data_IF_820420446216
#
_entry.id   IF_820420446216
#
_cell.length_a   1.000
_cell.length_b   1.000
_cell.length_c   1.000
_cell.angle_alpha   90.00
_cell.angle_beta   90.00
_cell.angle_gamma   90.00
#
_symmetry.space_group_name_H-M   'P 1'
#
loop_
_entity.id
_entity.type
_entity.pdbx_description
1 polymer ?
#
# COMPACT_ATOMS: atom_id res chain seq x y z
N UNK A 1 26.05 1.31 -11.23
CA UNK A 1 25.69 0.57 -10.51
C UNK A 1 23.96 0.82 -10.32
N UNK A 2 23.48 -0.25 -10.29
CA UNK A 2 22.23 -0.83 -10.60
C UNK A 2 21.20 -1.12 -8.90
N UNK A 3 20.59 0.07 -8.90
CA UNK A 3 19.91 0.39 -7.64
C UNK A 3 19.15 -0.53 -7.20
N UNK A 4 19.50 -1.33 -5.88
CA UNK A 4 19.03 -2.57 -5.48
C UNK A 4 17.91 -1.71 -4.79
N UNK A 5 16.94 -2.17 -5.63
CA UNK A 5 15.52 -1.66 -5.02
C UNK A 5 14.81 -2.68 -4.64
N UNK A 6 13.31 -2.19 -4.20
CA UNK A 6 12.37 -3.45 -3.76
C UNK A 6 11.16 -2.55 -3.74
N UNK A 7 10.54 -3.01 -4.85
CA UNK A 7 9.05 -2.19 -5.67
C UNK A 7 8.05 -2.92 -4.82
N UNK A 8 7.35 -1.81 -4.08
CA UNK A 8 6.17 -2.34 -3.15
C UNK A 8 5.21 -1.83 -3.34
N UNK A 9 4.19 -2.77 -4.18
CA UNK A 9 2.97 -2.63 -4.74
C UNK A 9 1.62 -2.72 -3.63
N UNK A 10 0.77 -2.02 -3.35
CA UNK A 10 -0.05 -1.78 -2.09
C UNK A 10 -1.18 -0.69 -2.93
N UNK A 11 -2.49 -1.30 -1.83
CA UNK A 11 -3.23 -0.37 -2.06
C UNK A 11 -4.25 0.09 -0.77
N UNK A 12 -4.39 1.35 -0.31
CA UNK A 12 -4.51 2.06 0.80
C UNK A 12 -5.59 1.14 1.99
N UNK A 13 -6.66 0.35 1.31
CA UNK A 13 -7.83 -0.10 1.50
C UNK A 13 -7.34 -1.57 1.68
N UNK A 14 -6.34 -1.94 1.89
CA UNK A 14 -5.52 -3.27 1.96
C UNK A 14 -5.08 -3.59 3.60
N UNK A 15 -5.39 -4.38 4.55
CA UNK A 15 -5.43 -5.02 5.48
C UNK A 15 -3.82 -5.29 5.78
N UNK A 16 -3.81 -6.25 4.89
CA UNK A 16 -2.24 -7.18 4.70
C UNK A 16 -0.89 -5.98 3.85
N UNK A 17 -1.71 -5.17 3.16
CA UNK A 17 -0.66 -3.88 2.88
C UNK A 17 -0.32 -3.24 4.33
N UNK A 18 -0.96 -2.74 4.98
CA UNK A 18 -0.84 -1.85 5.92
C UNK A 18 -0.06 -2.55 7.14
N UNK A 19 -0.02 -3.89 6.79
CA UNK A 19 1.11 -4.85 8.22
C UNK A 19 1.99 -4.37 7.41
N UNK A 20 2.27 -4.92 6.12
CA UNK A 20 3.85 -5.22 5.33
C UNK A 20 4.13 -3.42 5.01
N UNK A 21 3.47 -2.48 4.94
CA UNK A 21 3.75 -0.99 5.32
C UNK A 21 4.54 -0.42 6.32
N UNK A 22 4.54 -1.35 7.50
CA UNK A 22 5.01 -1.44 8.98
C UNK A 22 6.01 -1.76 8.93
N UNK A 23 6.63 -2.66 7.96
CA UNK A 23 7.93 -3.64 7.76
C UNK A 23 8.68 -3.02 7.08
N UNK A 24 8.23 -2.86 5.61
CA UNK A 24 9.31 -2.78 3.91
C UNK A 24 10.33 -2.18 4.31
N UNK A 25 10.45 -0.91 5.19
CA UNK A 25 11.57 -0.25 4.95
C UNK A 25 12.63 -0.58 6.06
N UNK A 26 12.35 -1.43 7.38
CA UNK A 26 12.84 -2.00 8.36
C UNK A 26 13.60 -3.39 7.39
N UNK A 27 12.98 -3.81 6.56
CA UNK A 27 13.03 -5.25 6.09
C UNK A 27 14.55 -4.62 5.09
N UNK A 28 14.06 -3.31 3.77
CA UNK A 28 15.01 -2.78 3.15
C UNK A 28 16.33 -2.39 3.43
N UNK A 29 16.05 -1.57 4.62
CA UNK A 29 17.48 -1.27 5.66
C UNK A 29 18.04 -2.63 5.87
N UNK A 30 17.33 -3.26 6.48
CA UNK A 30 18.11 -5.17 6.97
C UNK A 30 19.23 -5.26 5.02
N UNK A 31 18.64 -5.53 4.43
CA UNK A 31 18.78 -5.96 3.23
C UNK A 31 20.02 -4.37 2.53
N UNK A 32 20.60 -3.92 2.63
CA UNK A 32 21.07 -2.76 2.34
C UNK A 32 20.41 -2.54 0.90
N UNK A 33 19.36 -2.17 1.12
CA UNK A 33 18.30 -1.41 -0.17
C UNK A 33 17.35 -0.41 -0.01
N UNK A 34 16.89 0.14 -1.26
CA UNK A 34 15.57 0.86 -0.87
C UNK A 34 14.60 0.83 -1.16
N UNK A 35 13.25 0.91 -0.54
CA UNK A 35 12.16 0.69 -1.04
C UNK A 35 11.55 1.97 -2.07
N UNK A 36 10.88 1.56 -3.51
CA UNK A 36 9.56 2.04 -3.98
C UNK A 36 8.10 2.07 -3.73
N UNK A 37 7.77 2.59 -3.26
CA UNK A 37 6.48 2.83 -2.69
C UNK A 37 5.38 2.97 -4.26
N UNK A 38 4.90 2.02 -4.21
CA UNK A 38 3.66 2.02 -5.77
C UNK A 38 1.98 1.76 -5.19
N UNK A 39 1.53 2.91 -4.81
CA UNK A 39 -0.27 2.93 -4.78
C UNK A 39 -1.04 2.30 -5.72
N UNK A 40 -1.65 1.31 -5.64
CA UNK A 40 -2.53 1.06 -7.01
C UNK A 40 -4.01 0.79 -6.46
N UNK A 41 -4.86 0.88 -7.36
CA UNK A 41 -6.56 0.29 -7.00
C UNK A 41 -6.42 -1.63 -7.36
N UNK A 42 -6.59 -2.34 -6.59
CA UNK A 42 -6.82 -3.54 -6.42
C UNK A 42 -8.27 -4.22 -7.63
N UNK A 43 -9.02 -2.86 -8.08
CA UNK A 43 -10.53 -3.32 -8.57
C UNK A 43 -9.81 -3.34 -9.94
N UNK A 44 -8.45 -2.88 -10.25
CA UNK A 44 -8.36 -3.30 -12.05
C UNK A 44 -7.51 -4.79 -12.18
N UNK A 45 -6.60 -5.03 -10.79
CA UNK A 45 -6.82 -6.28 -10.59
C UNK A 45 -7.36 -7.64 -10.56
N UNK A 46 -8.52 -7.25 -10.05
CA UNK A 46 -9.68 -8.07 -9.99
C UNK A 46 -10.52 -7.99 -10.95
N UNK A 47 -10.82 -7.04 -11.77
CA UNK A 47 -10.99 -7.23 -12.90
C UNK A 47 -10.93 -7.97 -13.84
N UNK A 48 -8.78 -8.06 -13.95
CA UNK A 48 -8.28 -9.07 -14.57
C UNK A 48 -8.08 -10.28 -14.23
N UNK A 49 -8.48 -10.75 -13.07
CA UNK A 49 -8.44 -12.00 -12.38
C UNK A 49 -10.00 -12.89 -12.16
N UNK A 50 -10.77 -11.82 -11.91
CA UNK A 50 -12.02 -12.22 -11.41
C UNK A 50 -11.99 -12.71 -10.09
N UNK A 51 -11.07 -12.05 -9.48
CA UNK A 51 -11.17 -11.89 -7.90
C UNK A 51 -12.26 -10.45 -7.35
N UNK A 52 -12.77 -10.88 -6.14
CA UNK A 52 -13.52 -9.94 -5.59
C UNK A 52 -12.60 -9.67 -4.18
N UNK A 53 -12.97 -8.24 -3.54
CA UNK A 53 -12.42 -8.04 -1.97
C UNK A 53 -12.01 -9.29 -0.90
N UNK A 54 -11.73 -9.40 -0.20
CA UNK A 54 -11.61 -10.67 0.59
C UNK A 54 -12.19 -11.04 1.50
N UNK A 55 -13.20 -9.83 1.91
CA UNK A 55 -13.96 -9.85 2.84
C UNK A 55 -14.98 -10.31 2.43
N UNK A 56 -15.19 -10.34 1.12
CA UNK A 56 -16.51 -10.86 0.15
C UNK A 56 -16.70 -12.21 -0.12
N UNK A 57 -15.29 -12.73 -0.19
CA UNK A 57 -15.08 -14.46 -0.45
C UNK A 57 -15.76 -15.32 1.24
N UNK A 58 -16.50 -16.20 0.54
CA UNK A 58 -16.86 -17.00 1.42
C UNK A 58 -16.21 -18.04 2.33
N UNK A 59 -16.48 -18.01 3.55
CA UNK A 59 -15.61 -18.83 4.55
C UNK A 59 -14.20 -17.90 4.62
N UNK A 60 -13.62 -17.17 3.73
CA UNK A 60 -12.06 -16.60 3.60
C UNK A 60 -12.68 -15.12 4.24
N UNK A 61 -13.64 -14.25 4.25
CA UNK A 61 -14.12 -12.86 4.80
C UNK A 61 -14.34 -13.26 6.32
N UNK A 62 -14.80 -14.59 7.15
CA UNK A 62 -14.54 -14.49 8.26
C UNK A 62 -13.49 -14.82 9.09
N UNK A 63 -12.49 -15.35 8.09
CA UNK A 63 -11.23 -15.96 8.83
C UNK A 63 -10.48 -14.81 8.53
N UNK A 64 -10.63 -13.86 8.03
CA UNK A 64 -9.03 -12.78 7.48
C UNK A 64 -9.70 -11.78 8.74
N UNK A 65 -10.45 -11.71 9.23
CA UNK A 65 -11.05 -10.66 10.50
C UNK A 65 -10.87 -11.12 11.60
N UNK A 66 -10.42 -12.53 11.93
CA UNK A 66 -9.53 -13.14 13.08
C UNK A 66 -8.16 -12.98 12.66
N UNK A 67 -7.52 -12.83 11.48
CA UNK A 67 -6.05 -13.24 11.07
C UNK A 67 -5.33 -11.31 11.26
N UNK A 68 -6.51 -10.61 10.99
CA UNK A 68 -5.60 -8.94 10.79
C UNK A 68 -5.65 -8.90 12.85
N UNK A 69 -6.38 -9.05 13.62
CA UNK A 69 -6.27 -9.04 14.94
C UNK A 69 -4.84 -10.24 15.82
N UNK A 70 -4.76 -11.02 15.21
CA UNK A 70 -3.50 -12.02 15.17
C UNK A 70 -2.64 -11.81 14.88
N UNK A 71 -2.36 -11.36 13.96
CA UNK A 71 -1.25 -10.30 12.55
C UNK A 71 -1.13 -8.97 13.65
N UNK A 72 -1.94 -8.13 14.24
CA UNK A 72 -1.86 -7.17 14.62
C UNK A 72 -1.15 -7.34 16.42
N UNK A 73 -1.51 -8.40 16.96
CA UNK A 73 -1.29 -8.65 18.06
C UNK A 73 0.19 -9.51 18.21
N UNK A 74 0.66 -10.44 17.16
CA UNK A 74 1.95 -10.90 16.40
C UNK A 74 2.86 -10.34 16.54
N UNK A 75 2.25 -8.85 15.39
CA UNK A 75 3.52 -7.65 15.34
C UNK A 75 3.79 -6.56 16.33
N UNK A 76 2.91 -6.11 17.08
CA UNK A 76 2.74 -5.06 17.53
C UNK A 76 2.08 -3.57 16.68
N UNK A 77 1.82 -4.50 16.00
CA UNK A 77 0.90 -3.20 15.27
C UNK A 77 0.29 -2.40 15.27
N UNK A 78 -0.49 -1.25 15.59
CA UNK A 78 -1.75 -0.72 16.18
C UNK A 78 -2.54 -1.23 14.89
N UNK A 79 -4.31 -2.05 15.58
CA UNK A 79 -5.19 -1.96 14.17
C UNK A 79 -6.58 -1.61 14.77
N UNK A 80 -7.47 -1.61 14.18
CA UNK A 80 -8.76 -1.25 13.90
C UNK A 80 -9.48 -1.34 12.87
N UNK A 81 -10.42 -2.45 12.97
CA UNK A 81 -11.42 -2.39 11.77
C UNK A 81 -11.95 -1.37 11.66
N UNK A 82 -12.28 -0.94 10.29
CA UNK A 82 -12.82 0.56 10.16
C UNK A 82 -14.56 0.15 9.42
N UNK A 83 -14.91 1.42 9.90
CA UNK A 83 -16.32 1.28 10.42
C UNK A 83 -16.58 1.29 9.19
N UNK A 84 -16.40 1.41 7.66
CA UNK A 84 -16.56 1.73 6.34
C UNK A 84 -15.68 0.33 5.79
N UNK A 85 -15.51 -0.91 5.62
CA UNK A 85 -14.63 -1.97 5.18
C UNK A 85 -15.16 -2.99 4.39
N UNK A 86 -15.13 -3.36 3.22
CA UNK A 86 -14.18 -2.63 2.30
C UNK A 86 -14.45 -1.37 1.80
N UNK A 87 -13.78 -0.33 1.56
CA UNK A 87 -14.05 0.55 0.71
C UNK A 87 -12.89 1.37 0.33
N UNK A 88 -13.09 1.69 -1.08
CA UNK A 88 -12.05 2.41 -2.21
C UNK A 88 -12.01 3.71 -1.51
N UNK A 89 -10.43 3.91 -1.63
CA UNK A 89 -9.32 5.23 -1.52
C UNK A 89 -8.57 5.72 -2.32
N UNK A 90 -9.30 6.73 -2.97
CA UNK A 90 -8.78 7.32 -3.89
C UNK A 90 -8.09 8.53 -3.70
N UNK A 91 -8.11 9.04 -3.19
CA UNK A 91 -7.77 10.63 -2.40
C UNK A 91 -6.46 10.39 -2.53
N UNK A 92 -6.46 9.18 -1.26
CA UNK A 92 -4.69 8.88 -0.62
C UNK A 92 -3.54 8.79 -2.01
N UNK A 93 -3.80 7.31 -2.77
CA UNK A 93 -2.92 7.07 -3.86
C UNK A 93 -2.76 8.21 -4.56
N UNK A 94 -3.47 8.70 -5.10
CA UNK A 94 -3.49 10.36 -5.76
C UNK A 94 -3.00 11.33 -5.47
N UNK A 95 -2.66 11.75 -4.39
CA UNK A 95 -2.39 12.31 -3.16
C UNK A 95 -0.77 12.39 -3.22
N UNK A 96 -0.37 10.87 -2.86
CA UNK A 96 0.91 10.09 -3.06
C UNK A 96 1.40 10.39 -4.47
N UNK A 97 0.83 10.16 -5.39
CA UNK A 97 1.73 10.58 -6.80
C UNK A 97 1.94 12.03 -7.01
N UNK A 98 0.89 12.80 -6.79
CA UNK A 98 0.98 14.41 -6.34
C UNK A 98 2.69 14.67 -5.70
N UNK A 99 2.82 14.59 -4.50
CA UNK A 99 4.07 14.39 -4.21
C UNK A 99 5.27 13.92 -5.18
N UNK A 100 4.59 12.46 -5.50
CA UNK A 100 5.78 11.87 -6.03
C UNK A 100 6.33 12.76 -7.66
N UNK A 101 5.39 13.47 -8.20
CA UNK A 101 5.44 14.15 -9.42
C UNK A 101 6.32 15.25 -8.89
N UNK A 102 6.40 15.72 -7.80
CA UNK A 102 6.90 17.45 -7.51
C UNK A 102 8.38 16.91 -6.86
N UNK A 103 8.54 15.61 -7.21
CA UNK A 103 10.36 15.44 -6.58
C UNK A 103 10.26 15.06 -4.87
N UNK A 104 8.80 14.78 -4.23
CA UNK A 104 9.04 15.27 -3.06
C UNK A 104 8.66 13.64 -2.06
N UNK A 105 9.79 12.26 -2.79
CA UNK A 105 9.36 11.43 -2.63
C UNK A 105 9.67 11.01 -0.78
N UNK A 106 10.20 11.07 -0.43
CA UNK A 106 10.50 11.15 1.00
C UNK A 106 8.81 11.90 1.86
N UNK A 107 8.08 12.51 1.62
CA UNK A 107 7.03 13.32 1.87
C UNK A 107 6.09 12.17 1.51
N UNK A 108 5.68 11.80 0.13
CA UNK A 108 5.08 10.70 0.01
C UNK A 108 4.81 9.57 0.62
N UNK A 109 5.87 9.10 0.94
CA UNK A 109 5.97 8.17 2.02
C UNK A 109 5.46 8.13 3.15
N UNK A 110 5.70 9.06 3.74
CA UNK A 110 5.77 9.59 5.23
C UNK A 110 4.07 10.01 4.96
N UNK A 111 3.51 10.58 4.59
CA UNK A 111 2.30 10.82 3.93
C UNK A 111 1.32 9.42 3.90
N UNK A 112 1.81 8.20 2.89
CA UNK A 112 1.05 7.18 3.25
C UNK A 112 0.97 6.37 3.98
N UNK A 113 2.14 6.05 4.88
CA UNK A 113 2.45 5.69 6.47
C UNK A 113 1.41 6.26 7.54
N UNK A 114 1.18 7.50 7.18
CA UNK A 114 0.42 8.44 8.22
C UNK A 114 -1.29 8.26 7.47
N UNK A 115 -1.94 7.87 6.48
CA UNK A 115 -2.90 7.58 5.78
C UNK A 115 -3.21 6.27 6.06
N UNK A 116 -1.99 5.10 6.17
CA UNK A 116 -2.60 3.78 6.56
C UNK A 116 -3.25 3.96 7.59
N UNK A 117 -2.28 4.36 8.60
CA UNK A 117 -2.54 4.72 10.13
C UNK A 117 -3.51 5.43 10.66
N UNK A 118 -4.16 6.23 9.72
CA UNK A 118 -5.20 7.14 9.94
C UNK A 118 -6.60 6.00 9.72
N UNK A 119 -6.34 5.07 8.84
CA UNK A 119 -7.39 4.15 8.34
C UNK A 119 -7.30 3.01 9.54
N UNK A 120 -6.50 2.64 9.74
CA UNK A 120 -6.57 1.01 10.16
C UNK A 120 -5.72 1.30 11.64
N UNK A 121 -5.59 2.11 12.01
CA UNK A 121 -5.20 2.19 13.67
C UNK A 121 -5.94 3.41 14.31
N UNK A 122 -6.76 4.39 13.94
CA UNK A 122 -6.79 5.65 14.12
C UNK A 122 -8.64 5.74 13.76
N UNK A 123 -9.32 4.68 13.19
CA UNK A 123 -10.27 4.42 12.68
C UNK A 123 -10.66 5.63 11.88
N UNK A 124 -10.32 6.59 10.99
CA UNK A 124 -10.73 7.83 10.23
C UNK A 124 -11.31 7.19 8.85
N UNK A 125 -12.12 8.08 8.32
CA UNK A 125 -13.19 8.14 7.45
C UNK A 125 -11.91 8.38 6.25
N UNK A 126 -10.93 7.93 5.78
CA UNK A 126 -9.64 8.17 4.80
C UNK A 126 -10.55 8.01 3.31
N UNK A 127 -11.77 7.15 3.32
CA UNK A 127 -12.28 7.36 1.96
C UNK A 127 -12.96 8.94 1.69
N UNK A 128 -12.84 9.46 2.07
CA UNK A 128 -13.42 10.89 1.91
C UNK A 128 -12.27 11.97 1.77
N UNK A 129 -12.32 12.82 0.86
CA UNK A 129 -10.92 13.49 0.07
C UNK A 129 -10.55 14.66 1.33
N UNK A 130 -11.94 14.97 1.95
CA UNK A 130 -11.67 15.66 3.18
C UNK A 130 -10.27 15.92 3.96
N UNK A 131 -10.96 13.72 4.57
CA UNK A 131 -10.17 13.60 5.65
C UNK A 131 -8.62 13.07 5.21
N UNK A 132 -8.59 12.47 4.09
CA UNK A 132 -7.29 12.43 2.91
C UNK A 132 -6.45 13.39 3.16
N UNK A 133 -6.76 14.91 3.05
CA UNK A 133 -6.12 16.12 3.02
C UNK A 133 -5.89 16.56 4.44
N UNK A 134 -6.86 16.11 5.70
CA UNK A 134 -6.57 16.58 6.76
C UNK A 134 -5.43 16.19 7.55
N UNK A 135 -4.92 14.32 6.83
CA UNK A 135 -4.32 13.38 7.78
C UNK A 135 -2.57 14.51 6.95
N UNK A 136 -2.81 14.31 5.27
CA UNK A 136 -1.93 15.52 4.52
C UNK A 136 -1.22 16.66 5.14
N UNK A 137 -1.84 17.84 5.98
CA UNK A 137 -1.88 18.54 6.59
C UNK A 137 -0.99 18.36 7.62
N UNK A 138 -1.62 17.02 8.78
CA UNK A 138 -0.67 16.54 9.57
C UNK A 138 0.78 16.02 9.10
N UNK A 139 0.84 15.89 8.17
CA UNK A 139 2.62 15.52 7.69
C UNK A 139 3.56 17.15 7.07
N UNK A 140 2.38 18.26 6.88
CA UNK A 140 3.48 19.37 6.49
C UNK A 140 2.75 19.71 5.16
N UNK A 141 1.64 18.69 4.19
CA UNK A 141 1.41 19.23 3.16
C UNK A 141 0.17 20.60 3.26
N UNK A 142 -0.04 21.24 2.35
CA UNK A 142 -0.68 22.28 1.75
C UNK A 142 -2.55 21.87 1.95
N UNK A 143 -3.03 22.23 2.93
CA UNK A 143 -4.74 21.34 3.04
C UNK A 143 -5.03 21.67 1.33
N UNK A 144 -5.54 22.78 1.20
CA UNK A 144 -5.73 23.23 -0.52
C UNK A 144 -5.78 22.83 -1.70
N UNK A 145 -4.23 22.79 -1.84
CA UNK A 145 -3.38 22.25 -2.85
C UNK A 145 -3.88 20.65 -2.84
N UNK A 146 -3.65 19.76 -1.98
CA UNK A 146 -3.93 18.48 -1.10
C UNK A 146 -5.18 18.24 -2.42
N UNK A 147 -6.04 19.23 -1.72
CA UNK A 147 -7.91 18.80 -2.03
C UNK A 147 -7.91 19.20 -3.51
N UNK A 148 -7.11 20.66 -4.15
CA UNK A 148 -7.18 20.70 -5.61
C UNK A 148 -6.60 19.18 -6.33
N UNK A 149 -5.30 19.02 -6.06
CA UNK A 149 -4.61 18.53 -6.58
C UNK A 149 -5.14 16.48 -6.74
N UNK A 150 -5.88 16.25 -5.63
CA UNK A 150 -6.16 14.74 -6.06
C UNK A 150 -7.61 14.34 -6.93
N UNK A 151 -8.27 16.07 -6.89
CA UNK A 151 -9.18 16.30 -7.78
C UNK A 151 -8.79 16.62 -9.66
N UNK A 152 -7.75 17.00 -9.67
CA UNK A 152 -7.26 17.41 -11.04
C UNK A 152 -7.09 16.32 -12.10
N UNK A 153 -7.30 16.36 -12.82
CA UNK A 153 -7.25 14.78 -14.37
C UNK A 153 -5.97 14.34 -14.34
N UNK A 154 -4.79 15.23 -14.52
CA UNK A 154 -3.46 14.52 -14.82
C UNK A 154 -2.77 13.47 -13.15
N UNK A 155 -3.04 13.86 -12.03
CA UNK A 155 -3.16 13.31 -10.86
C UNK A 155 -4.16 12.14 -11.24
N UNK A 156 -5.41 12.40 -11.61
CA UNK A 156 -6.34 10.84 -11.73
C UNK A 156 -5.31 9.91 -13.12
N UNK A 157 -5.16 10.43 -13.61
CA UNK A 157 -4.49 9.51 -15.17
C UNK A 157 -3.20 9.17 -14.61
N UNK A 158 -2.70 9.55 -13.69
CA UNK A 158 -1.28 9.30 -12.90
C UNK A 158 -1.29 7.93 -12.19
N UNK A 159 -2.50 7.87 -11.50
CA UNK A 159 -2.72 6.49 -10.28
C UNK A 159 -3.51 5.44 -11.26
N UNK A 160 -4.36 5.85 -12.55
CA UNK A 160 -4.69 4.85 -13.57
C UNK A 160 -3.57 4.26 -14.02
N UNK A 161 -2.47 5.00 -14.69
CA UNK A 161 -1.37 4.78 -15.60
C UNK A 161 -0.33 3.46 -14.79
N UNK A 162 -0.41 4.27 -13.51
CA UNK A 162 0.59 3.51 -12.51
C UNK A 162 -0.16 1.84 -12.18
N UNK A 163 -1.50 1.65 -11.99
CA UNK A 163 -2.54 0.57 -11.59
C UNK A 163 -1.77 -0.03 -12.92
N UNK A 164 -2.05 0.59 -14.42
CA UNK A 164 -1.67 -0.63 -15.53
C UNK A 164 -0.37 -0.97 -15.47
N UNK A 165 0.50 -0.03 -15.20
CA UNK A 165 2.12 -0.22 -15.05
C UNK A 165 2.34 -1.72 -14.29
N UNK A 166 1.73 -1.90 -12.92
CA UNK A 166 1.13 -2.98 -12.14
C UNK A 166 0.84 -4.05 -12.82
N UNK A 167 -0.45 -4.35 -13.47
CA UNK A 167 -0.75 -5.36 -14.17
C UNK A 167 0.24 -5.79 -14.66
N UNK A 168 0.45 -4.87 -16.18
CA UNK A 168 1.61 -5.04 -16.84
C UNK A 168 2.52 -5.67 -16.66
N UNK A 169 3.06 -5.76 -15.29
CA UNK A 169 4.69 -6.10 -14.42
C UNK A 169 3.59 -7.28 -13.58
N UNK A 170 2.66 -7.90 -13.97
CA UNK A 170 1.99 -9.24 -12.96
C UNK A 170 1.66 -8.79 -12.14
N UNK A 171 1.61 -7.90 -10.99
CA UNK A 171 1.07 -7.29 -9.81
C UNK A 171 -0.41 -7.45 -9.87
N UNK A 172 -0.85 -8.75 -8.78
CA UNK A 172 -2.30 -8.64 -8.89
C UNK A 172 -3.29 -8.72 -7.44
N UNK A 173 -2.42 -8.65 -6.65
CA UNK A 173 -2.69 -8.23 -5.15
C UNK A 173 -1.89 -7.16 -4.46
N UNK A 174 -2.20 -7.28 -2.73
CA UNK A 174 -1.75 -6.30 -2.43
C UNK A 174 -1.29 -7.06 -0.64
N UNK A 175 -0.43 -6.98 -0.25
CA UNK A 175 0.89 -6.72 -0.95
C UNK A 175 1.54 -7.47 -1.58
N UNK A 176 2.47 -6.68 -2.74
CA UNK A 176 3.26 -7.41 -3.76
C UNK A 176 4.56 -6.94 -3.86
N UNK A 177 5.31 -7.47 -4.04
CA UNK A 177 7.04 -6.84 -3.28
C UNK A 177 7.47 -7.66 -4.87
N UNK A 178 8.49 -6.79 -5.55
CA UNK A 178 9.33 -7.21 -6.19
C UNK A 178 11.14 -6.90 -5.97
N UNK A 179 11.42 -7.87 -6.10
CA UNK A 179 13.38 -7.39 -6.04
C UNK A 179 14.34 -8.30 -6.93
N UNK A 180 14.49 -7.94 -7.95
CA UNK A 180 15.32 -8.09 -8.92
C UNK A 180 14.56 -8.72 -9.71
N UNK A 181 13.57 -8.61 -9.98
CA UNK A 181 12.68 -9.57 -10.86
C UNK A 181 11.44 -10.34 -10.03
N UNK A 182 12.29 -11.12 -8.96
CA UNK A 182 11.50 -12.18 -8.33
C UNK A 182 10.28 -11.72 -7.60
N UNK A 183 9.15 -12.28 -7.86
CA UNK A 183 7.77 -11.52 -7.01
C UNK A 183 7.22 -12.58 -6.06
N UNK A 184 7.21 -11.76 -4.84
CA UNK A 184 6.51 -12.18 -4.05
C UNK A 184 4.62 -11.47 -3.33
N UNK A 185 4.12 -12.16 -3.07
CA UNK A 185 2.46 -12.03 -3.13
C UNK A 185 1.95 -12.09 -1.52
N UNK A 186 1.91 -10.91 -0.39
CA UNK A 186 1.29 -11.20 0.74
C UNK A 186 2.39 -10.58 1.85
N UNK A 187 1.85 -10.42 3.11
CA UNK A 187 2.70 -10.01 4.43
C UNK A 187 3.60 -10.95 4.24
N UNK A 188 2.52 -12.43 4.68
CA UNK A 188 3.14 -14.06 5.03
C UNK A 188 4.76 -14.02 4.17
N UNK A 189 4.87 -13.08 3.05
CA UNK A 189 6.15 -13.76 2.43
C UNK A 189 7.43 -12.93 2.60
N UNK A 190 6.84 -12.03 4.08
CA UNK A 190 8.62 -10.90 4.00
C UNK A 190 9.13 -11.86 4.87
N UNK A 191 9.59 -12.89 5.71
CA UNK A 191 10.02 -13.76 6.25
C UNK A 191 10.76 -14.43 5.19
N UNK A 192 9.98 -15.15 4.13
CA UNK A 192 10.60 -15.55 2.80
C UNK A 192 11.78 -14.43 1.97
N UNK A 193 11.31 -13.61 1.76
CA UNK A 193 12.07 -12.61 1.43
C UNK A 193 13.39 -12.62 2.19
N UNK A 194 13.17 -12.70 3.35
CA UNK A 194 14.79 -12.45 4.16
C UNK A 194 15.58 -13.60 4.16
N UNK A 195 14.64 -14.68 3.94
CA UNK A 195 15.69 -16.10 4.16
C UNK A 195 15.96 -16.18 2.11
N UNK A 196 15.71 -15.28 1.28
CA UNK A 196 15.85 -15.26 0.16
C UNK A 196 16.78 -14.30 -0.75
N UNK A 197 16.67 -13.33 0.35
CA UNK A 197 18.11 -12.46 0.70
C UNK A 197 18.89 -12.82 0.95
N UNK A 198 19.53 -13.50 1.98
CA UNK A 198 20.44 -14.31 2.48
C UNK A 198 21.05 -15.75 1.55
N UNK A 199 19.84 -16.17 1.30
CA UNK A 199 20.63 -17.31 0.21
C UNK A 199 20.29 -17.35 -1.61
N UNK A 200 20.20 -16.62 -1.62
CA UNK A 200 19.66 -16.42 -2.76
C UNK A 200 18.56 -17.07 -3.58
N UNK A 201 18.42 -17.45 -5.02
CA UNK A 201 17.33 -18.19 -5.20
C UNK A 201 17.55 -19.97 -5.42
N UNK A 202 16.63 -20.52 -4.66
CA UNK A 202 16.48 -21.70 -4.42
C UNK A 202 16.59 -22.52 -5.49
N UNK A 203 17.05 -23.53 -5.88
CA UNK A 203 16.64 -24.80 -7.00
C UNK A 203 16.51 -25.91 -6.43
#
# INVERSE_FOLDING_TARGET
MTDKIIEFYFEFGSPYGYFAANEIEALASEMGRTVVWKPFMLGSAFAKTGSVPLREVPLKGDYCLQDWERISDYTGTPWSLPKKFPTAILAAPRGFYWLVDQGKDDLAVTYAKAAYKAYFADNRPLWTDQEAADVAKECGIDREEFLSAVQDKHVKSRLIEEGQKAIDRGVFGSPFIIIDDEAFWGWDRIAMIRDWHKQGKWS
#
